data_IF_454092166797
#
_entry.id   IF_454092166797
#
_cell.length_a   1.000
_cell.length_b   1.000
_cell.length_c   1.000
_cell.angle_alpha   90.00
_cell.angle_beta   90.00
_cell.angle_gamma   90.00
#
_symmetry.space_group_name_H-M   'P 1'
#
loop_
_entity.id
_entity.type
_entity.pdbx_description
1 polymer ?
#
# COMPACT_ATOMS: atom_id res chain seq x y z
N UNK A 1 70.17 5.04 14.29
CA UNK A 1 68.11 5.56 14.62
C UNK A 1 68.24 4.58 15.59
N UNK A 2 67.67 4.35 17.37
CA UNK A 2 67.51 3.09 17.86
C UNK A 2 66.28 2.60 17.78
N UNK A 3 66.46 1.35 17.51
CA UNK A 3 65.00 0.54 17.20
C UNK A 3 64.43 0.13 18.47
N UNK A 4 64.35 1.18 19.69
CA UNK A 4 63.19 1.25 20.81
C UNK A 4 62.50 2.70 21.06
N UNK A 5 62.10 2.92 19.49
CA UNK A 5 61.01 4.28 19.38
C UNK A 5 59.55 3.23 19.49
N UNK A 6 59.33 2.51 20.76
CA UNK A 6 57.85 2.13 20.86
C UNK A 6 56.82 3.09 20.14
N UNK A 7 56.17 2.66 19.40
CA UNK A 7 55.34 3.15 18.36
C UNK A 7 53.90 3.19 18.87
N UNK A 8 53.81 3.26 20.29
CA UNK A 8 52.35 3.47 20.97
C UNK A 8 51.42 4.22 20.02
N UNK A 9 50.60 3.48 19.23
CA UNK A 9 49.70 3.96 18.60
C UNK A 9 48.91 4.97 19.18
N UNK A 10 49.34 6.11 19.06
CA UNK A 10 48.31 7.45 20.17
C UNK A 10 49.04 7.98 20.65
N UNK A 11 50.35 8.20 21.32
CA UNK A 11 51.23 9.02 21.62
C UNK A 11 51.32 10.61 21.01
N UNK A 12 51.24 11.28 22.33
CA UNK A 12 51.36 13.12 21.77
C UNK A 12 53.37 12.87 21.30
N UNK A 13 53.16 13.09 19.84
CA UNK A 13 54.89 13.18 19.17
C UNK A 13 54.96 14.81 19.43
N UNK A 14 56.52 15.14 20.23
CA UNK A 14 57.00 16.36 20.46
C UNK A 14 58.06 16.58 19.97
N UNK A 15 58.68 17.66 19.51
CA UNK A 15 59.84 17.70 19.11
C UNK A 15 60.84 18.57 20.23
N UNK A 16 61.36 17.60 20.57
CA UNK A 16 62.52 18.85 21.73
C UNK A 16 64.10 18.99 20.95
N UNK A 17 64.64 19.64 22.05
CA UNK A 17 66.08 20.24 21.57
C UNK A 17 66.98 19.54 22.85
N UNK A 18 67.91 18.39 22.50
CA UNK A 18 68.73 18.38 23.82
C UNK A 18 69.25 19.71 24.24
N UNK A 19 69.28 20.16 25.58
CA UNK A 19 70.18 20.76 26.39
C UNK A 19 71.14 21.01 26.83
N UNK A 20 71.40 19.30 27.74
CA UNK A 20 72.38 19.17 28.23
C UNK A 20 72.64 17.39 28.36
N UNK A 21 73.86 17.04 28.01
CA UNK A 21 74.06 15.70 28.83
C UNK A 21 75.27 15.43 29.21
N UNK A 22 75.05 14.78 30.20
CA UNK A 22 76.27 14.37 31.27
C UNK A 22 76.58 12.31 30.61
N UNK A 23 77.60 12.57 30.60
CA UNK A 23 78.29 11.44 29.99
C UNK A 23 79.20 11.12 31.01
N UNK A 24 79.13 9.52 31.63
CA UNK A 24 80.00 9.11 32.76
C UNK A 24 80.62 7.98 31.77
N UNK A 25 82.04 7.91 31.88
CA UNK A 25 83.30 7.26 31.55
C UNK A 25 83.74 5.94 32.49
N UNK A 26 82.80 5.79 33.56
CA UNK A 26 83.12 4.83 34.46
C UNK A 26 81.90 3.65 34.78
N UNK A 27 80.71 4.39 34.53
CA UNK A 27 80.09 3.42 35.08
C UNK A 27 78.37 4.38 33.63
N UNK A 28 78.01 3.79 32.67
CA UNK A 28 77.67 3.85 31.50
C UNK A 28 75.76 4.14 31.93
N UNK A 29 75.38 3.53 33.29
CA UNK A 29 73.73 3.82 33.60
C UNK A 29 74.09 5.56 34.32
N UNK A 30 75.18 6.23 34.53
CA UNK A 30 74.97 7.42 35.36
C UNK A 30 74.94 8.41 34.00
N UNK A 31 74.67 8.30 32.71
CA UNK A 31 74.48 9.06 31.60
C UNK A 31 72.86 9.62 31.69
N UNK A 32 72.93 10.86 31.54
CA UNK A 32 71.75 11.93 31.27
C UNK A 32 71.56 12.64 30.46
N UNK A 33 70.50 12.24 29.87
CA UNK A 33 70.19 13.46 28.77
C UNK A 33 69.03 14.65 28.77
N UNK A 34 69.08 15.80 29.12
CA UNK A 34 68.30 16.82 29.46
C UNK A 34 67.52 17.28 28.50
N UNK A 35 66.21 17.73 27.84
CA UNK A 35 65.72 18.32 27.01
C UNK A 35 64.58 19.66 27.43
N UNK A 36 65.13 20.17 26.28
CA UNK A 36 63.83 21.55 26.37
C UNK A 36 63.39 21.95 25.49
N UNK A 37 62.69 23.29 25.45
CA UNK A 37 62.12 23.56 24.22
C UNK A 37 61.11 22.91 23.30
N UNK A 38 60.00 22.27 23.89
CA UNK A 38 59.19 21.03 23.59
C UNK A 38 58.08 21.96 22.74
N UNK A 39 57.84 21.10 21.23
CA UNK A 39 56.80 21.71 20.19
C UNK A 39 56.10 20.45 20.07
N UNK A 40 54.88 20.69 20.17
CA UNK A 40 53.96 19.61 19.91
C UNK A 40 53.55 19.77 18.31
N UNK A 41 53.97 18.66 17.78
CA UNK A 41 54.05 18.47 16.41
C UNK A 41 52.12 18.33 15.52
N UNK A 42 52.09 17.32 16.24
CA UNK A 42 50.62 16.70 16.11
C UNK A 42 49.83 15.76 17.28
N UNK A 43 48.96 15.91 17.40
CA UNK A 43 48.03 15.13 18.32
C UNK A 43 47.38 14.71 17.33
N UNK A 44 47.48 12.91 16.63
CA UNK A 44 46.20 12.48 16.44
C UNK A 44 45.30 11.52 17.33
N UNK A 45 44.34 11.85 16.97
CA UNK A 45 42.95 11.38 17.73
C UNK A 45 44.05 9.65 17.35
N UNK A 46 44.01 9.16 19.11
CA UNK A 46 44.22 7.58 19.46
C UNK A 46 43.14 6.89 18.67
N UNK A 47 43.31 5.62 18.52
CA UNK A 47 42.75 4.29 18.00
C UNK A 47 41.66 4.64 18.88
N UNK A 48 41.55 4.66 19.92
CA UNK A 48 40.59 4.06 21.19
C UNK A 48 39.57 5.69 21.21
N UNK A 49 39.98 6.99 20.90
CA UNK A 49 38.93 7.81 21.09
C UNK A 49 38.14 7.87 19.48
N UNK A 50 39.10 7.52 18.75
CA UNK A 50 38.12 7.25 17.40
C UNK A 50 37.12 5.93 17.53
N UNK A 51 37.53 4.64 18.09
CA UNK A 51 36.71 3.95 18.32
C UNK A 51 35.56 3.98 19.14
N UNK A 52 35.96 4.80 20.23
CA UNK A 52 34.80 5.54 21.21
C UNK A 52 33.77 6.56 20.54
N UNK A 53 34.17 7.04 19.71
CA UNK A 53 33.60 8.75 19.24
C UNK A 53 32.50 7.46 17.74
N UNK A 54 32.94 6.73 17.00
CA UNK A 54 32.47 5.22 16.51
C UNK A 54 31.17 4.77 17.23
N UNK A 55 31.35 4.51 18.06
CA UNK A 55 30.87 3.50 19.36
C UNK A 55 29.49 4.99 19.44
N UNK A 56 29.75 6.31 20.03
CA UNK A 56 28.91 7.16 20.42
C UNK A 56 27.96 7.41 19.19
N UNK A 57 28.49 7.66 17.93
CA UNK A 57 27.31 7.48 16.83
C UNK A 57 26.55 6.37 16.72
N UNK A 58 27.46 5.29 16.43
CA UNK A 58 26.42 3.87 16.32
C UNK A 58 25.29 3.99 17.37
N UNK A 59 25.67 4.44 18.38
CA UNK A 59 24.49 4.30 19.38
C UNK A 59 23.31 4.91 19.24
N UNK A 60 23.88 6.44 18.75
CA UNK A 60 22.98 7.54 18.71
C UNK A 60 22.45 7.10 17.03
N UNK A 61 22.71 6.17 16.42
CA UNK A 61 22.20 6.49 14.80
C UNK A 61 20.95 5.88 15.04
N UNK A 62 19.51 5.95 14.60
CA UNK A 62 18.68 5.22 14.29
C UNK A 62 18.28 4.10 12.95
N UNK A 63 18.07 2.96 13.50
CA UNK A 63 17.17 2.47 12.42
C UNK A 63 16.18 3.23 11.43
N UNK A 64 16.25 3.04 9.89
CA UNK A 64 14.85 3.30 9.76
C UNK A 64 14.12 2.00 8.96
N UNK A 65 12.89 1.73 8.72
CA UNK A 65 12.10 1.16 8.26
C UNK A 65 11.48 1.34 6.81
N UNK A 66 11.30 0.41 6.00
CA UNK A 66 10.67 0.70 4.98
C UNK A 66 9.53 -0.81 4.80
N UNK A 67 8.59 -0.79 4.55
CA UNK A 67 7.57 -1.67 4.27
C UNK A 67 7.03 -1.70 2.67
N UNK A 68 7.38 -2.65 2.50
CA UNK A 68 7.41 -3.08 0.74
C UNK A 68 5.91 -3.93 0.53
N UNK A 69 5.22 -3.48 -0.23
CA UNK A 69 4.07 -4.87 -0.51
C UNK A 69 4.48 -4.91 -2.29
N UNK A 70 3.54 -6.38 -2.54
CA UNK A 70 3.43 -6.51 -3.67
C UNK A 70 2.09 -6.33 -4.66
N UNK A 71 1.19 -6.47 -4.06
CA UNK A 71 0.02 -6.04 -4.92
C UNK A 71 -0.62 -4.37 -3.85
N UNK A 72 -0.22 -3.82 -3.61
CA UNK A 72 -0.88 -2.64 -2.66
C UNK A 72 -1.37 -3.21 -1.80
N UNK A 73 -2.56 -2.59 -0.81
CA UNK A 73 -2.90 -2.56 0.38
C UNK A 73 -4.43 -2.38 -0.14
N UNK A 74 -5.01 -2.66 -0.81
CA UNK A 74 -6.31 -2.83 -0.92
C UNK A 74 -7.03 -3.54 -1.71
N UNK A 75 -7.98 -4.65 -1.57
CA UNK A 75 -8.62 -5.81 -2.57
C UNK A 75 -9.78 -5.22 -2.61
N UNK A 76 -10.50 -6.07 -3.81
CA UNK A 76 -11.57 -5.97 -3.93
C UNK A 76 -12.38 -7.54 -3.60
N UNK A 77 -13.59 -7.29 -2.97
CA UNK A 77 -14.46 -8.23 -3.19
C UNK A 77 -13.79 -9.62 -2.56
N UNK A 78 -13.28 -9.50 -1.72
CA UNK A 78 -12.57 -10.70 -0.94
C UNK A 78 -11.71 -11.59 -2.20
N UNK A 79 -10.81 -10.86 -2.86
CA UNK A 79 -10.30 -11.62 -3.93
C UNK A 79 -8.68 -10.86 -3.83
N UNK A 80 -7.68 -11.46 -3.88
CA UNK A 80 -6.09 -11.21 -4.20
C UNK A 80 -5.42 -11.57 -2.82
N UNK A 81 -3.92 -11.04 -2.73
CA UNK A 81 -3.26 -11.61 -1.75
C UNK A 81 -2.20 -10.36 -2.14
N UNK A 82 -1.52 -10.28 -1.16
CA UNK A 82 0.01 -9.09 -1.01
C UNK A 82 0.49 -9.50 -0.24
N UNK A 83 2.16 -9.38 -0.20
CA UNK A 83 3.37 -10.04 0.28
C UNK A 83 3.62 -8.43 1.15
N UNK A 84 3.63 -9.04 2.44
CA UNK A 84 4.03 -7.40 3.03
C UNK A 84 5.94 -7.77 3.25
N UNK A 85 6.97 -7.02 3.26
CA UNK A 85 8.04 -7.23 3.45
C UNK A 85 9.05 -6.13 4.37
N UNK A 86 8.90 -6.60 5.35
CA UNK A 86 9.66 -5.35 6.38
C UNK A 86 11.61 -5.08 6.05
N UNK A 87 11.60 -4.27 5.85
CA UNK A 87 13.09 -3.91 5.44
C UNK A 87 13.22 -2.58 6.67
N UNK A 88 14.79 -3.10 6.92
CA UNK A 88 15.44 -2.07 7.61
C UNK A 88 16.86 -1.78 7.54
N UNK A 89 17.13 -0.05 7.62
CA UNK A 89 18.43 0.07 7.29
C UNK A 89 19.38 1.15 8.33
N UNK A 90 20.55 0.88 8.81
CA UNK A 90 21.08 1.69 9.57
C UNK A 90 21.61 2.89 9.17
N UNK A 91 20.70 4.17 9.95
CA UNK A 91 21.27 5.56 9.77
C UNK A 91 20.65 6.43 8.16
N UNK A 92 21.54 6.60 7.29
CA UNK A 92 21.65 7.25 6.18
C UNK A 92 21.93 5.84 5.18
N UNK A 93 22.29 4.73 5.20
CA UNK A 93 22.76 3.29 4.87
C UNK A 93 21.72 2.80 3.65
N UNK A 94 22.61 2.30 2.23
CA UNK A 94 21.34 2.54 1.52
C UNK A 94 21.71 0.55 1.25
N UNK A 95 22.44 0.05 1.92
CA UNK A 95 21.99 -1.18 2.17
C UNK A 95 21.39 -1.66 3.42
N UNK A 96 21.00 -2.76 2.73
CA UNK A 96 19.37 -3.28 4.07
C UNK A 96 20.67 -4.11 5.20
N UNK A 97 19.99 -3.85 6.63
CA UNK A 97 20.13 -4.38 7.49
C UNK A 97 19.31 -5.66 7.61
N UNK A 98 19.91 -6.90 7.73
CA UNK A 98 19.01 -8.08 8.18
C UNK A 98 18.85 -7.82 9.65
N UNK A 99 17.56 -8.27 10.20
CA UNK A 99 17.70 -8.06 11.81
C UNK A 99 17.65 -9.34 12.58
N UNK A 100 18.03 -9.92 13.18
CA UNK A 100 18.45 -10.97 14.23
C UNK A 100 16.75 -11.96 14.49
N UNK A 101 15.87 -11.07 14.34
CA UNK A 101 14.19 -11.31 14.51
C UNK A 101 12.97 -9.94 13.70
N UNK A 102 12.67 -10.90 13.35
CA UNK A 102 11.01 -10.33 13.30
C UNK A 102 9.70 -10.56 13.93
N UNK A 103 8.55 -9.88 14.26
CA UNK A 103 7.39 -10.40 14.59
C UNK A 103 6.33 -9.45 13.50
N UNK A 104 5.64 -10.38 13.19
CA UNK A 104 4.35 -9.48 12.40
C UNK A 104 3.24 -9.38 12.79
N UNK A 105 2.08 -8.51 13.70
CA UNK A 105 0.95 -8.83 14.15
C UNK A 105 0.00 -8.48 13.15
N UNK A 106 -1.00 -8.76 13.11
CA UNK A 106 -2.22 -8.53 12.79
C UNK A 106 -3.37 -7.95 13.85
N UNK A 107 -3.51 -7.05 13.71
CA UNK A 107 -4.24 -6.17 14.73
C UNK A 107 -4.33 -6.13 16.26
N UNK A 108 -2.85 -6.22 16.24
CA UNK A 108 -2.10 -6.71 17.84
C UNK A 108 -1.81 -8.29 18.21
N UNK A 109 -2.06 -9.07 17.57
CA UNK A 109 -1.83 -10.78 17.52
C UNK A 109 -0.55 -10.85 17.01
N UNK A 110 0.32 -11.50 17.62
CA UNK A 110 1.27 -11.98 16.75
C UNK A 110 1.05 -13.41 15.37
N UNK A 111 1.43 -12.69 14.43
CA UNK A 111 0.82 -13.75 13.52
C UNK A 111 2.07 -14.85 12.72
N UNK A 112 3.35 -14.05 12.72
CA UNK A 112 4.46 -14.52 11.79
C UNK A 112 5.98 -13.96 12.05
N UNK A 113 7.00 -14.67 12.88
CA UNK A 113 8.15 -14.60 13.08
C UNK A 113 9.43 -14.36 11.90
N UNK A 114 8.56 -13.90 10.38
CA UNK A 114 9.61 -13.88 8.97
C UNK A 114 9.72 -12.17 9.05
N UNK A 115 10.72 -12.13 8.25
CA UNK A 115 10.72 -10.68 7.43
C UNK A 115 9.65 -10.29 6.71
N UNK A 116 8.99 -11.58 5.62
CA UNK A 116 8.28 -11.44 4.63
C UNK A 116 6.73 -12.30 5.24
N UNK A 117 5.99 -11.35 4.68
CA UNK A 117 4.32 -12.49 5.34
C UNK A 117 3.56 -12.66 3.92
N UNK A 118 2.78 -13.09 3.74
CA UNK A 118 1.60 -13.36 2.41
C UNK A 118 0.19 -12.78 3.25
N UNK A 119 -0.63 -11.77 2.84
CA UNK A 119 -2.26 -11.71 3.32
C UNK A 119 -3.06 -11.58 2.23
N UNK A 120 -3.63 -12.65 2.61
CA UNK A 120 -4.93 -13.00 1.78
C UNK A 120 -6.28 -12.14 1.84
N UNK A 121 -7.05 -11.76 1.08
CA UNK A 121 -8.05 -10.73 1.33
C UNK A 121 -9.03 -11.54 1.79
N UNK A 122 -9.20 -13.33 1.62
CA UNK A 122 -9.66 -13.75 2.42
C UNK A 122 -9.87 -13.91 3.81
N UNK A 123 -8.73 -13.22 4.66
CA UNK A 123 -8.48 -13.22 5.65
C UNK A 123 -8.63 -11.71 6.17
N UNK A 124 -8.75 -10.92 5.51
CA UNK A 124 -9.53 -9.33 5.43
C UNK A 124 -11.19 -9.13 5.24
N UNK A 125 -11.98 -9.22 6.42
CA UNK A 125 -13.19 -8.90 6.63
C UNK A 125 -13.71 -7.84 5.57
N UNK A 126 -13.53 -6.98 6.56
CA UNK A 126 -13.18 -5.00 5.58
C UNK A 126 -11.81 -4.43 6.29
N UNK A 127 -11.31 -3.87 6.91
CA UNK A 127 -9.74 -3.93 7.43
C UNK A 127 -9.23 -4.38 8.21
N UNK A 128 -7.86 -4.92 8.26
CA UNK A 128 -6.97 -5.46 9.23
C UNK A 128 -5.93 -4.27 9.18
N UNK A 129 -5.20 -4.07 10.70
CA UNK A 129 -3.52 -3.78 10.56
C UNK A 129 -2.76 -4.38 10.70
N UNK A 130 -1.86 -4.67 10.23
CA UNK A 130 -1.04 -5.20 9.67
C UNK A 130 0.47 -4.32 10.51
N UNK A 131 1.15 -4.89 11.30
CA UNK A 131 2.36 -3.89 11.97
C UNK A 131 3.59 -5.11 12.07
N UNK A 132 4.96 -5.08 12.36
CA UNK A 132 5.91 -5.35 12.43
C UNK A 132 7.59 -5.11 13.17
N UNK A 133 7.83 -5.61 13.80
CA UNK A 133 8.67 -5.19 14.69
C UNK A 133 10.63 -5.90 13.94
N UNK A 134 11.31 -5.26 14.19
CA UNK A 134 12.33 -5.90 13.65
C UNK A 134 14.15 -5.48 15.12
N UNK A 135 14.10 -6.81 15.79
CA UNK A 135 15.14 -6.93 16.83
C UNK A 135 16.52 -7.32 16.13
N UNK A 136 17.57 -6.30 16.70
CA UNK A 136 19.02 -6.47 16.59
C UNK A 136 19.25 -6.51 18.18
N UNK A 137 20.56 -7.33 18.43
CA UNK A 137 21.05 -7.74 19.66
C UNK A 137 20.06 -7.55 20.85
N UNK A 138 18.74 -7.91 20.86
CA UNK A 138 17.85 -8.31 22.05
C UNK A 138 16.22 -7.07 22.37
N UNK A 139 17.25 -5.81 21.02
CA UNK A 139 16.19 -4.50 21.09
C UNK A 139 15.18 -4.43 20.28
N UNK A 140 14.28 -3.91 19.83
CA UNK A 140 13.46 -3.80 19.15
C UNK A 140 14.03 -2.06 18.42
N UNK A 141 14.88 -2.38 16.96
CA UNK A 141 15.36 -1.10 16.29
C UNK A 141 14.32 -0.45 15.57
N UNK A 142 13.34 -1.18 14.97
CA UNK A 142 12.26 -0.70 13.98
C UNK A 142 11.00 -1.54 14.19
N UNK A 143 10.23 -0.26 14.45
CA UNK A 143 8.51 -1.17 13.54
C UNK A 143 7.98 0.11 13.06
N UNK A 144 6.67 -1.05 12.25
CA UNK A 144 6.28 -0.07 11.08
C UNK A 144 4.72 -0.95 10.78
N UNK A 145 3.69 -0.27 10.44
CA UNK A 145 2.36 -0.70 10.44
C UNK A 145 2.10 -0.18 8.91
N UNK A 146 0.87 -0.72 8.55
CA UNK A 146 -0.01 -0.78 7.10
C UNK A 146 -0.96 -1.29 7.13
N UNK A 147 -2.46 -0.77 7.28
CA UNK A 147 -3.72 -1.17 7.26
C UNK A 147 -3.70 -1.17 5.58
N UNK A 148 -4.30 -3.00 5.36
CA UNK A 148 -4.70 -3.27 4.68
C UNK A 148 -6.81 -3.45 4.64
N UNK A 149 -6.76 -2.84 3.18
CA UNK A 149 -8.67 -3.22 3.86
C UNK A 149 -9.19 -3.84 2.45
N UNK A 150 -10.18 -4.54 2.45
CA UNK A 150 -11.69 -5.06 1.47
C UNK A 150 -12.86 -4.39 1.84
N UNK A 151 -12.64 -3.83 -0.47
CA UNK A 151 -13.51 -3.35 -0.21
C UNK A 151 -14.39 -3.93 -1.14
N UNK A 152 -16.08 -3.95 -0.50
CA UNK A 152 -17.08 -4.74 -1.60
C UNK A 152 -17.58 -3.50 -2.53
N UNK A 153 -18.09 -4.07 -3.98
CA UNK A 153 -18.15 -2.61 -4.86
C UNK A 153 -20.35 -3.15 -4.79
N UNK A 154 -20.45 -3.64 -3.64
CA UNK A 154 -21.48 -3.63 -3.76
C UNK A 154 -22.51 -4.89 -5.23
N UNK A 155 -23.88 -4.80 -5.07
CA UNK A 155 -24.72 -5.60 -5.99
C UNK A 155 -25.29 -4.01 -6.78
N UNK A 156 -24.75 -4.53 -8.20
CA UNK A 156 -25.03 -3.71 -9.48
C UNK A 156 -26.80 -3.31 -9.43
N UNK A 157 -27.28 -2.15 -9.72
CA UNK A 157 -28.58 -1.83 -9.99
C UNK A 157 -28.67 -2.70 -11.23
N UNK A 158 -30.47 -3.27 -11.13
CA UNK A 158 -30.75 -3.48 -12.40
C UNK A 158 -31.40 -2.75 -13.24
N UNK A 159 -31.11 -2.56 -14.58
CA UNK A 159 -31.28 -1.54 -15.42
C UNK A 159 -32.66 -2.12 -16.45
N UNK A 160 -33.28 -1.13 -16.18
CA UNK A 160 -34.61 -1.56 -17.56
C UNK A 160 -34.51 -1.08 -18.92
N UNK A 161 -34.20 -1.87 -19.85
CA UNK A 161 -34.68 -1.29 -21.09
C UNK A 161 -35.42 -1.70 -21.80
N UNK A 162 -35.98 -0.86 -22.83
CA UNK A 162 -37.01 -0.97 -23.95
C UNK A 162 -36.38 -1.35 -24.77
N UNK A 163 -36.18 -2.61 -25.52
CA UNK A 163 -36.23 -3.10 -27.18
C UNK A 163 -37.50 -2.57 -28.05
N UNK A 164 -37.29 -2.19 -29.59
CA UNK A 164 -38.29 -2.03 -30.34
C UNK A 164 -37.70 -2.81 -31.33
N UNK A 165 -38.46 -3.56 -32.02
CA UNK A 165 -38.76 -5.00 -33.30
C UNK A 165 -38.41 -3.44 -34.61
N UNK A 166 -39.18 -2.43 -34.20
CA UNK A 166 -39.40 -1.42 -35.49
C UNK A 166 -39.15 0.00 -35.11
N UNK A 167 -38.28 0.21 -34.34
CA UNK A 167 -37.88 1.71 -33.87
C UNK A 167 -39.07 2.63 -33.29
N UNK A 168 -39.12 3.92 -33.08
CA UNK A 168 -40.11 4.93 -31.92
C UNK A 168 -40.96 5.86 -33.09
N UNK A 169 -40.74 5.28 -34.24
CA UNK A 169 -41.84 6.22 -35.38
C UNK A 169 -42.14 5.40 -36.22
N UNK A 170 -43.69 5.64 -36.48
CA UNK A 170 -44.81 5.20 -37.39
C UNK A 170 -44.60 6.07 -38.89
N UNK A 171 -43.60 5.83 -39.53
CA UNK A 171 -43.94 6.19 -40.97
C UNK A 171 -43.02 4.65 -42.13
N UNK A 172 -43.91 5.73 -43.33
CA UNK A 172 -43.33 4.38 -44.53
C UNK A 172 -43.56 2.75 -44.30
N UNK A 173 -45.06 3.08 -43.71
CA UNK A 173 -45.47 1.53 -43.89
C UNK A 173 -45.51 0.70 -42.15
N UNK A 174 -44.27 1.34 -42.14
CA UNK A 174 -44.04 0.99 -40.34
C UNK A 174 -45.72 1.16 -39.44
N UNK A 175 -46.31 0.19 -39.32
CA UNK A 175 -47.23 0.63 -38.43
C UNK A 175 -47.45 -0.14 -37.09
N UNK A 176 -46.51 -0.67 -36.64
CA UNK A 176 -46.63 -1.27 -35.23
C UNK A 176 -45.14 -1.49 -34.90
N UNK A 177 -45.08 -1.57 -33.30
CA UNK A 177 -43.34 -1.58 -33.48
C UNK A 177 -44.15 -2.73 -32.32
N UNK A 178 -42.47 -3.84 -31.99
CA UNK A 178 -42.90 -4.71 -30.18
C UNK A 178 -41.88 -3.99 -29.38
N UNK A 179 -42.39 -3.59 -28.35
CA UNK A 179 -41.44 -3.07 -27.30
C UNK A 179 -41.56 -4.55 -26.73
N UNK A 180 -40.10 -4.74 -25.94
CA UNK A 180 -39.72 -5.61 -25.08
C UNK A 180 -39.01 -5.19 -24.12
N UNK A 181 -39.52 -5.57 -22.99
CA UNK A 181 -38.78 -5.17 -21.79
C UNK A 181 -37.43 -6.25 -21.17
N UNK A 182 -36.25 -5.13 -21.05
CA UNK A 182 -35.01 -5.98 -20.57
C UNK A 182 -34.63 -6.01 -19.62
N UNK A 183 -34.21 -6.82 -18.55
CA UNK A 183 -33.55 -5.99 -17.53
C UNK A 183 -32.47 -6.66 -17.16
N UNK A 184 -31.49 -5.79 -17.13
CA UNK A 184 -29.76 -6.12 -17.08
C UNK A 184 -29.30 -6.13 -15.62
N UNK A 185 -28.34 -6.64 -15.45
CA UNK A 185 -27.24 -6.48 -13.73
C UNK A 185 -26.05 -7.40 -14.43
N UNK A 186 -25.13 -6.38 -14.13
CA UNK A 186 -23.71 -7.14 -14.40
C UNK A 186 -23.48 -7.53 -15.76
N UNK A 187 -24.19 -6.43 -17.06
CA UNK A 187 -24.60 -6.57 -18.13
C UNK A 187 -24.68 -7.81 -19.06
N UNK A 188 -25.65 -8.29 -18.04
CA UNK A 188 -26.58 -9.86 -18.52
C UNK A 188 -27.84 -9.67 -18.25
N UNK A 189 -28.82 -10.23 -19.18
CA UNK A 189 -29.83 -10.25 -18.88
C UNK A 189 -30.47 -11.28 -18.19
N UNK A 190 -31.24 -10.76 -16.86
CA UNK A 190 -31.46 -12.03 -16.15
C UNK A 190 -32.73 -12.29 -15.85
N UNK A 191 -33.58 -11.90 -16.66
CA UNK A 191 -34.92 -12.49 -16.85
C UNK A 191 -35.09 -12.82 -18.50
N UNK A 192 -34.46 -13.57 -18.93
CA UNK A 192 -34.67 -13.44 -20.44
C UNK A 192 -36.35 -14.53 -21.04
N UNK A 193 -37.18 -15.28 -19.74
CA UNK A 193 -38.29 -15.49 -20.11
C UNK A 193 -39.23 -15.14 -19.56
N UNK A 194 -39.14 -13.47 -19.06
CA UNK A 194 -39.84 -12.81 -18.57
C UNK A 194 -40.46 -13.40 -17.69
N UNK A 195 -40.37 -14.47 -16.29
CA UNK A 195 -41.11 -15.39 -15.33
C UNK A 195 -40.77 -15.02 -14.31
N UNK A 196 -39.52 -14.18 -14.43
CA UNK A 196 -39.04 -13.62 -12.45
C UNK A 196 -39.85 -12.27 -12.10
N UNK A 197 -39.95 -11.77 -12.80
CA UNK A 197 -40.38 -9.72 -12.73
C UNK A 197 -41.33 -9.59 -13.07
N UNK A 198 -42.28 -8.71 -12.71
CA UNK A 198 -43.93 -8.43 -13.60
C UNK A 198 -43.45 -7.21 -14.34
N UNK A 199 -44.20 -7.51 -15.86
CA UNK A 199 -43.44 -6.07 -16.37
C UNK A 199 -44.82 -5.87 -16.56
N UNK A 200 -45.27 -4.86 -16.16
CA UNK A 200 -46.29 -3.46 -16.63
C UNK A 200 -46.21 -2.54 -16.99
N UNK A 201 -46.54 -2.46 -17.85
CA UNK A 201 -46.68 -1.34 -19.44
C UNK A 201 -47.71 -0.43 -18.67
N UNK A 202 -47.23 1.28 -19.26
CA UNK A 202 -47.81 2.40 -18.95
C UNK A 202 -48.15 3.35 -19.81
N UNK A 203 -48.95 4.04 -20.74
CA UNK A 203 -49.09 4.84 -21.51
C UNK A 203 -49.27 6.63 -21.06
N UNK A 204 -48.38 7.51 -21.48
CA UNK A 204 -48.79 8.47 -20.88
C UNK A 204 -48.91 9.29 -22.68
N UNK A 205 -50.29 10.07 -22.83
CA UNK A 205 -50.40 10.45 -23.88
C UNK A 205 -49.97 11.90 -24.63
N UNK A 206 -49.50 12.13 -25.67
CA UNK A 206 -49.38 13.39 -26.27
C UNK A 206 -49.36 14.54 -25.21
N UNK A 207 -50.12 14.96 -24.78
CA UNK A 207 -50.27 16.13 -23.42
C UNK A 207 -50.07 15.56 -22.02
N UNK A 208 -49.46 14.56 -22.23
CA UNK A 208 -49.15 14.46 -20.52
C UNK A 208 -49.77 13.74 -19.90
N UNK A 209 -51.14 13.45 -19.93
CA UNK A 209 -52.10 12.63 -18.82
C UNK A 209 -52.10 11.38 -19.21
N UNK A 210 -52.29 10.59 -18.12
CA UNK A 210 -52.37 8.96 -18.38
C UNK A 210 -53.67 8.64 -19.12
N UNK A 211 -53.40 7.84 -20.15
CA UNK A 211 -54.47 6.81 -20.12
C UNK A 211 -54.89 5.89 -19.47
N UNK A 212 -55.05 6.23 -18.67
CA UNK A 212 -56.24 5.51 -18.06
C UNK A 212 -57.01 3.85 -18.38
N UNK A 213 -57.84 4.39 -19.14
CA UNK A 213 -58.18 3.08 -20.00
C UNK A 213 -57.52 2.15 -20.93
N UNK A 214 -56.30 2.22 -21.77
CA UNK A 214 -54.99 1.56 -21.39
C UNK A 214 -54.55 0.73 -21.15
N UNK A 215 -54.20 2.12 -19.53
CA UNK A 215 -53.47 1.26 -18.29
C UNK A 215 -53.93 0.02 -17.77
N UNK A 216 -55.23 0.28 -17.56
CA UNK A 216 -56.24 -0.57 -16.97
C UNK A 216 -56.39 -1.94 -17.92
N UNK A 217 -56.32 -2.28 -19.56
CA UNK A 217 -55.89 -3.18 -19.82
C UNK A 217 -54.81 -3.45 -19.62
N UNK A 218 -53.93 -2.96 -19.56
CA UNK A 218 -52.34 -3.60 -19.86
C UNK A 218 -52.16 -3.76 -18.22
N UNK A 219 -52.64 -4.06 -17.21
CA UNK A 219 -52.54 -4.38 -15.77
C UNK A 219 -51.36 -5.68 -15.35
N UNK A 220 -51.46 -6.24 -16.81
CA UNK A 220 -50.88 -7.99 -16.66
C UNK A 220 -49.87 -7.96 -16.71
N UNK A 221 -48.66 -8.57 -16.19
CA UNK A 221 -47.48 -8.41 -16.70
C UNK A 221 -47.25 -8.88 -18.05
N UNK A 222 -46.76 -8.39 -18.49
CA UNK A 222 -46.31 -8.89 -20.18
C UNK A 222 -44.59 -8.69 -20.63
N UNK A 223 -44.02 -9.21 -20.52
CA UNK A 223 -42.55 -8.75 -20.67
C UNK A 223 -42.68 -8.37 -22.57
N UNK A 224 -43.23 -8.18 -23.13
CA UNK A 224 -43.39 -7.67 -24.39
C UNK A 224 -44.99 -7.55 -24.63
N UNK A 225 -44.89 -6.23 -25.35
CA UNK A 225 -46.11 -5.63 -25.83
C UNK A 225 -46.01 -4.83 -27.82
N UNK A 226 -47.08 -4.82 -28.08
CA UNK A 226 -47.41 -4.83 -29.42
C UNK A 226 -48.00 -3.15 -29.47
N UNK A 227 -47.59 -2.03 -30.00
CA UNK A 227 -48.02 -0.83 -29.99
C UNK A 227 -48.03 -1.08 -31.08
N UNK A 228 -49.43 -0.42 -31.95
CA UNK A 228 -49.62 0.06 -33.14
C UNK A 228 -50.15 1.64 -33.60
N UNK A 229 -50.09 1.95 -34.74
CA UNK A 229 -51.00 2.83 -34.89
C UNK A 229 -52.05 3.50 -34.13
N UNK A 230 -53.06 2.86 -33.66
CA UNK A 230 -54.26 2.91 -32.98
C UNK A 230 -54.01 3.31 -31.55
N UNK A 231 -52.58 2.73 -31.13
CA UNK A 231 -52.22 3.66 -29.67
C UNK A 231 -51.62 5.18 -29.43
N UNK A 232 -50.91 5.08 -31.08
CA UNK A 232 -50.76 6.59 -31.01
C UNK A 232 -51.36 7.17 -31.70
N UNK A 233 -52.30 8.58 -30.86
CA UNK A 233 -52.35 10.03 -31.24
C UNK A 233 -51.76 11.25 -31.44
N UNK A 234 -50.75 11.38 -32.85
CA UNK A 234 -49.32 11.89 -32.82
C UNK A 234 -48.64 11.47 -32.28
N UNK A 235 -48.47 11.84 -30.79
CA UNK A 235 -47.33 10.95 -29.84
C UNK A 235 -47.66 10.59 -29.05
N UNK A 236 -47.58 9.26 -27.81
CA UNK A 236 -47.41 8.74 -26.28
C UNK A 236 -46.05 8.27 -26.15
N UNK A 237 -45.89 8.35 -24.80
CA UNK A 237 -44.71 7.83 -23.85
C UNK A 237 -44.99 6.66 -23.22
N UNK A 238 -44.78 5.30 -23.62
CA UNK A 238 -44.67 3.82 -23.21
C UNK A 238 -43.62 3.99 -21.98
N UNK A 239 -44.43 3.61 -21.03
CA UNK A 239 -43.10 3.28 -19.85
C UNK A 239 -43.12 1.88 -19.60
N UNK A 240 -42.25 1.24 -18.83
CA UNK A 240 -42.51 -0.30 -18.38
C UNK A 240 -41.71 -0.26 -16.72
N UNK A 241 -42.75 -0.34 -15.97
CA UNK A 241 -42.31 -0.85 -14.78
C UNK A 241 -41.61 -2.79 -14.06
N UNK A 242 -40.66 -2.87 -13.65
CA UNK A 242 -40.30 -4.86 -13.49
C UNK A 242 -40.06 -4.88 -12.10
#
# INVERSE_FOLDING_TARGET
QDSTFDKSDGGLILSARVSEQEISFTNPLNNKITFTNFVKLKSDISADLYDRMKELIDQSTPYRSDLETTNGVQFKNGTGSTDLSAHIYFGSDTTETIADSYEWSKDGTVVAPTQTITVDASGVADKAVYSFKATIAGKVVASQSVTITNVDDGTSPINLVIDSSNGYQFKNNIINTTFTAILYQNNKEIDSEGTKFAYIWSKTNSDGTVDTAWNLAHQTSQKSITITNSDVWQRATFDCTA
#
